data_IF_697240710999
#
_entry.id   IF_697240710999
#
_cell.length_a   1.000
_cell.length_b   1.000
_cell.length_c   1.000
_cell.angle_alpha   90.00
_cell.angle_beta   90.00
_cell.angle_gamma   90.00
#
_symmetry.space_group_name_H-M   'P 1'
#
loop_
_entity.id
_entity.type
_entity.pdbx_description
1 polymer ?
#
# COMPACT_ATOMS: atom_id res chain seq x y z
N UNK A 1 7.65 11.96 -26.46
CA UNK A 1 8.41 10.21 -25.69
C UNK A 1 8.24 10.61 -24.54
N UNK A 2 7.17 9.72 -24.01
CA UNK A 2 6.77 9.08 -22.75
C UNK A 2 8.05 8.49 -21.66
N UNK A 3 9.06 9.17 -20.73
CA UNK A 3 9.97 8.60 -20.18
C UNK A 3 9.30 7.58 -19.62
N UNK A 4 9.06 6.19 -19.94
CA UNK A 4 8.93 5.58 -19.05
C UNK A 4 9.29 5.38 -17.51
N UNK A 5 8.79 6.17 -16.51
CA UNK A 5 9.12 6.45 -15.01
C UNK A 5 9.63 4.49 -14.09
N UNK A 6 10.20 4.78 -14.00
CA UNK A 6 11.02 3.29 -13.17
C UNK A 6 9.55 2.88 -12.16
N UNK A 7 8.96 1.75 -12.40
CA UNK A 7 7.55 1.82 -11.69
C UNK A 7 7.63 1.77 -10.01
N UNK A 8 6.95 1.91 -9.29
CA UNK A 8 7.07 2.59 -7.75
C UNK A 8 5.89 2.24 -6.93
N UNK A 9 5.63 1.28 -6.36
CA UNK A 9 4.28 0.67 -5.40
C UNK A 9 4.22 1.61 -4.26
N UNK A 10 2.99 2.34 -3.69
CA UNK A 10 2.35 3.05 -2.60
C UNK A 10 1.14 2.17 -2.19
N UNK A 11 0.96 1.98 -0.98
CA UNK A 11 0.11 1.01 -0.36
C UNK A 11 -0.36 1.59 0.87
N UNK A 12 -1.67 1.79 1.19
CA UNK A 12 -2.22 2.46 2.37
C UNK A 12 -2.54 1.01 3.63
N UNK A 13 -2.26 1.40 4.63
CA UNK A 13 -2.32 0.94 6.01
C UNK A 13 -3.73 0.45 6.04
N UNK A 14 -4.30 0.76 6.66
CA UNK A 14 -5.44 0.83 6.59
C UNK A 14 -6.35 0.05 6.10
N UNK A 15 -6.99 -0.78 6.34
CA UNK A 15 -8.26 -1.29 5.45
C UNK A 15 -7.65 -1.95 4.17
N UNK A 16 -6.72 -1.44 4.04
CA UNK A 16 -5.44 -1.97 2.38
C UNK A 16 -4.78 -3.44 3.14
N UNK A 17 -3.82 -2.71 3.86
CA UNK A 17 -3.00 -4.20 4.21
C UNK A 17 -3.89 -4.67 5.88
N UNK A 18 -4.04 -4.22 6.69
CA UNK A 18 -4.55 -4.13 7.73
C UNK A 18 -6.23 -4.38 7.69
N UNK A 19 -6.53 -5.06 8.47
CA UNK A 19 -8.49 -4.99 8.40
C UNK A 19 -8.71 -6.81 7.13
N UNK A 20 -9.22 -7.41 7.81
CA UNK A 20 -10.01 -8.19 7.16
C UNK A 20 -11.85 -7.96 6.72
N UNK A 21 -12.02 -9.14 6.24
CA UNK A 21 -13.88 -9.45 5.80
C UNK A 21 -14.72 -9.17 7.39
N UNK A 22 -14.45 -8.89 8.44
CA UNK A 22 -15.00 -8.57 9.92
C UNK A 22 -16.06 -7.38 8.85
N UNK A 23 -17.56 -7.10 9.19
CA UNK A 23 -18.52 -6.70 9.46
C UNK A 23 -18.03 -4.81 9.22
N UNK A 24 -18.61 -3.70 8.42
CA UNK A 24 -18.26 -2.67 8.29
C UNK A 24 -17.75 -2.25 9.73
N UNK A 25 -16.29 -1.65 10.12
CA UNK A 25 -16.33 -1.15 11.76
C UNK A 25 -15.43 -2.11 12.29
N UNK A 26 -15.67 -3.18 12.39
CA UNK A 26 -14.96 -4.06 13.60
C UNK A 26 -13.35 -4.36 13.59
N UNK A 27 -12.38 -4.54 12.80
CA UNK A 27 -11.47 -4.60 12.20
C UNK A 27 -10.52 -3.60 13.01
N UNK A 28 -11.32 -2.30 12.35
CA UNK A 28 -10.34 -1.36 12.05
C UNK A 28 -10.57 -0.39 13.61
N UNK A 29 -11.84 -0.54 14.01
CA UNK A 29 -12.34 -0.20 15.87
C UNK A 29 -11.22 -1.36 17.02
N UNK A 30 -11.31 -1.92 16.75
CA UNK A 30 -10.81 -3.17 17.45
C UNK A 30 -8.99 -2.29 17.29
N UNK A 31 -8.34 -1.78 16.02
CA UNK A 31 -7.39 -1.26 15.97
C UNK A 31 -7.26 -0.01 16.56
N UNK A 32 -7.96 1.14 16.00
CA UNK A 32 -8.06 2.29 16.35
C UNK A 32 -8.36 2.57 18.29
N UNK A 33 -9.15 1.99 18.09
CA UNK A 33 -9.99 2.22 19.39
C UNK A 33 -9.57 1.22 20.86
N UNK A 34 -8.98 0.23 20.08
CA UNK A 34 -8.55 -0.88 21.06
C UNK A 34 -6.80 -0.57 22.40
N UNK A 35 -7.01 -1.62 22.59
CA UNK A 35 -5.13 -1.12 23.00
C UNK A 35 -4.29 -2.19 22.49
N UNK A 36 -3.22 -1.95 22.70
CA UNK A 36 -1.63 -2.18 21.61
C UNK A 36 -1.95 -3.94 21.18
N UNK A 37 -2.50 -5.13 22.42
CA UNK A 37 -2.81 -6.04 22.21
C UNK A 37 -3.54 -6.45 21.39
N UNK A 38 -4.67 -5.80 21.42
CA UNK A 38 -5.66 -5.69 20.25
C UNK A 38 -5.59 -5.42 18.94
N UNK A 39 -4.52 -4.39 18.63
CA UNK A 39 -4.13 -3.71 17.48
C UNK A 39 -2.76 -5.14 16.85
N UNK A 40 -2.25 -5.15 17.32
CA UNK A 40 -1.10 -6.61 17.10
C UNK A 40 -1.89 -7.42 16.90
N UNK A 41 -3.45 -8.01 17.32
CA UNK A 41 -4.06 -9.38 17.56
C UNK A 41 -4.61 -9.24 16.10
N UNK A 42 -5.41 -7.52 15.96
CA UNK A 42 -6.24 -7.48 14.29
C UNK A 42 -5.67 -7.96 13.24
N UNK A 43 -6.46 -8.82 12.05
CA UNK A 43 -5.75 -9.74 11.37
C UNK A 43 -5.27 -8.23 9.85
N UNK A 44 -4.90 -9.04 9.37
CA UNK A 44 -4.35 -8.70 7.58
C UNK A 44 -5.45 -9.34 7.02
N UNK A 45 -5.50 -7.79 5.90
CA UNK A 45 -6.40 -8.00 4.86
C UNK A 45 -6.19 -9.43 4.07
N UNK A 46 -7.67 -9.84 3.74
CA UNK A 46 -7.01 -11.35 2.75
C UNK A 46 -6.47 -11.38 1.60
N UNK A 47 -5.66 -11.98 1.09
CA UNK A 47 -4.19 -12.06 0.44
C UNK A 47 -3.42 -11.01 0.39
N UNK A 48 -3.20 -10.58 1.13
CA UNK A 48 -2.04 -9.56 1.58
C UNK A 48 -0.74 -10.01 1.37
N UNK A 49 -1.05 -11.23 2.15
CA UNK A 49 0.65 -11.78 2.25
C UNK A 49 0.64 -12.62 0.68
N UNK A 50 -0.37 -13.06 0.52
CA UNK A 50 -0.18 -13.93 -0.98
C UNK A 50 0.03 -13.11 -1.79
N UNK A 51 -0.48 -11.64 -2.31
CA UNK A 51 -0.26 -11.02 -3.52
C UNK A 51 0.96 -10.14 -3.24
N UNK A 52 1.27 -9.31 -1.95
CA UNK A 52 2.13 -8.18 -1.68
C UNK A 52 3.53 -8.66 -2.20
N UNK A 53 3.88 -9.83 -1.87
CA UNK A 53 5.49 -10.49 -2.38
C UNK A 53 6.26 -10.06 -3.72
N UNK A 54 5.12 -10.52 -4.57
CA UNK A 54 5.24 -10.59 -6.09
C UNK A 54 4.71 -9.58 -6.66
N UNK A 55 3.97 -8.52 -6.13
CA UNK A 55 4.07 -7.02 -6.54
C UNK A 55 5.36 -6.46 -5.82
N UNK A 56 5.80 -6.81 -4.84
CA UNK A 56 7.15 -5.85 -4.44
C UNK A 56 8.47 -6.33 -4.99
N UNK A 57 8.11 -7.46 -5.71
CA UNK A 57 9.16 -8.12 -6.20
C UNK A 57 9.45 -7.75 -7.91
N UNK A 58 7.60 -7.77 -8.41
CA UNK A 58 7.52 -6.97 -9.43
C UNK A 58 8.10 -5.36 -9.89
N UNK A 59 7.84 -4.66 -8.56
CA UNK A 59 8.37 -3.17 -8.41
C UNK A 59 9.62 -3.58 -8.03
N UNK A 60 10.60 -4.72 -8.32
CA UNK A 60 12.30 -4.65 -7.72
C UNK A 60 12.20 -4.05 -6.29
N UNK A 61 11.74 -4.32 -5.13
CA UNK A 61 11.56 -3.31 -3.82
C UNK A 61 11.48 -2.12 -3.82
N UNK A 62 10.76 -1.29 -4.49
CA UNK A 62 10.49 -0.14 -4.91
C UNK A 62 8.75 -0.32 -4.67
N UNK A 63 8.53 -0.54 -3.38
CA UNK A 63 7.23 -0.45 -2.67
C UNK A 63 6.91 -0.16 -1.38
N UNK A 64 6.48 1.49 -1.03
CA UNK A 64 6.74 1.93 0.41
C UNK A 64 4.66 1.96 0.71
N UNK A 65 4.74 1.45 2.03
CA UNK A 65 3.79 1.89 2.82
C UNK A 65 3.66 3.75 2.79
N UNK A 66 2.45 3.88 2.62
CA UNK A 66 2.48 5.56 2.62
C UNK A 66 1.10 5.51 3.84
N UNK A 67 0.99 6.00 4.96
CA UNK A 67 -0.25 5.57 6.02
C UNK A 67 -0.46 7.40 6.25
N UNK A 68 -1.98 7.35 6.44
CA UNK A 68 -2.34 8.68 7.48
C UNK A 68 -2.58 8.40 9.08
N UNK A 69 -2.12 8.83 9.77
CA UNK A 69 -2.16 8.32 11.28
C UNK A 69 -1.32 9.28 12.43
N UNK A 70 -1.92 9.53 12.93
CA UNK A 70 -1.54 10.18 14.77
C UNK A 70 -0.30 9.75 15.44
N UNK A 71 0.06 9.45 16.15
CA UNK A 71 1.59 9.32 16.87
C UNK A 71 0.84 8.23 17.51
N UNK A 72 0.01 7.69 18.26
CA UNK A 72 -0.59 6.57 18.77
C UNK A 72 -0.61 5.59 17.77
N UNK A 73 -1.43 5.99 16.79
CA UNK A 73 -1.57 4.46 15.51
C UNK A 73 -0.31 4.21 14.92
N UNK A 74 0.65 5.53 14.97
CA UNK A 74 1.47 4.99 14.27
C UNK A 74 2.87 4.09 15.01
N UNK A 75 2.62 3.84 16.20
CA UNK A 75 3.56 3.46 17.39
C UNK A 75 2.92 1.75 17.21
N UNK A 76 1.00 1.44 16.73
CA UNK A 76 0.89 0.64 16.69
C UNK A 76 1.20 0.04 15.30
N UNK A 77 0.79 0.75 13.96
CA UNK A 77 0.79 0.25 12.65
C UNK A 77 2.42 -0.58 12.76
N UNK A 78 3.52 0.22 13.53
CA UNK A 78 5.01 -0.20 13.52
C UNK A 78 5.23 -1.72 14.20
N UNK A 79 4.28 -1.61 15.30
CA UNK A 79 4.75 -2.59 15.72
C UNK A 79 4.00 -3.84 15.09
N UNK A 80 2.39 -3.51 15.04
CA UNK A 80 1.51 -4.42 14.24
C UNK A 80 2.46 -5.07 12.92
N UNK A 81 3.22 -4.37 12.06
CA UNK A 81 4.21 -4.85 10.75
C UNK A 81 5.23 -5.38 11.49
N UNK A 82 6.25 -5.11 12.88
CA UNK A 82 7.06 -6.15 13.54
C UNK A 82 6.50 -7.69 13.94
N UNK A 83 5.37 -7.30 14.59
CA UNK A 83 4.48 -8.56 15.55
C UNK A 83 4.07 -9.62 14.19
N UNK A 84 3.94 -8.89 12.99
CA UNK A 84 3.26 -9.57 11.47
C UNK A 84 4.29 -10.71 11.00
N UNK A 85 5.75 -10.27 11.31
CA UNK A 85 7.01 -10.29 10.11
C UNK A 85 6.61 -9.61 8.78
N UNK A 86 6.04 -8.69 8.72
CA UNK A 86 5.09 -8.22 7.44
C UNK A 86 6.67 -7.82 6.33
N UNK A 87 7.40 -7.46 6.94
CA UNK A 87 8.58 -7.05 6.09
C UNK A 87 9.66 -8.06 5.31
N UNK A 88 9.77 -9.04 6.29
CA UNK A 88 10.59 -10.83 5.92
C UNK A 88 9.35 -11.45 4.70
N UNK A 89 8.08 -11.29 5.08
CA UNK A 89 6.82 -12.33 4.38
C UNK A 89 7.01 -11.25 3.26
N UNK A 90 6.64 -9.88 3.45
CA UNK A 90 6.26 -9.05 1.67
C UNK A 90 7.46 -8.54 1.16
N UNK A 91 8.67 -9.03 1.67
CA UNK A 91 10.37 -8.33 1.43
C UNK A 91 10.09 -6.73 1.08
N UNK A 92 9.28 -6.01 1.33
CA UNK A 92 8.79 -4.58 1.86
C UNK A 92 9.96 -4.22 2.48
N UNK A 93 10.93 -3.23 2.03
CA UNK A 93 12.09 -2.62 3.00
C UNK A 93 11.45 -1.86 4.26
N UNK A 94 12.06 -1.94 5.49
CA UNK A 94 11.45 -1.95 6.60
C UNK A 94 11.48 -0.13 6.88
N UNK A 95 12.60 0.29 6.03
CA UNK A 95 12.96 1.77 6.32
C UNK A 95 11.56 2.87 4.68
N UNK A 96 11.14 1.82 3.94
CA UNK A 96 10.17 2.31 2.82
C UNK A 96 8.65 2.20 3.69
N UNK A 97 8.26 3.20 4.85
CA UNK A 97 7.14 3.75 5.39
C UNK A 97 7.15 5.29 5.81
N UNK A 98 6.26 5.38 5.18
CA UNK A 98 6.13 6.78 5.34
C UNK A 98 4.77 7.57 6.14
N UNK A 99 4.55 8.38 6.84
CA UNK A 99 3.47 8.65 7.81
C UNK A 99 3.19 9.87 7.63
N UNK A 100 2.22 10.34 7.33
CA UNK A 100 1.31 11.80 7.44
C UNK A 100 0.43 12.03 8.26
N UNK A 101 0.03 13.10 8.47
CA UNK A 101 -0.97 13.71 9.74
C UNK A 101 -2.41 13.88 8.75
N UNK A 102 -2.50 14.30 7.41
CA UNK A 102 -3.85 14.57 6.57
C UNK A 102 -3.60 13.64 5.42
N UNK A 103 -4.78 12.89 5.12
CA UNK A 103 -4.77 12.23 3.98
C UNK A 103 -4.27 12.93 2.60
N UNK A 104 -4.55 14.01 2.47
CA UNK A 104 -3.91 15.04 1.14
C UNK A 104 -1.94 15.38 1.11
N UNK A 105 -1.96 15.19 2.15
CA UNK A 105 -0.31 15.05 2.82
C UNK A 105 0.20 13.87 2.01
N UNK A 106 -0.47 12.80 1.70
CA UNK A 106 -0.26 11.74 0.61
C UNK A 106 0.33 11.97 -0.47
N UNK A 107 0.03 12.83 -1.16
CA UNK A 107 0.52 13.43 -2.38
C UNK A 107 1.79 13.95 -2.63
N UNK A 108 2.23 14.81 -1.31
CA UNK A 108 3.86 14.96 -0.78
C UNK A 108 4.33 13.92 -0.94
N UNK A 109 4.39 12.82 -0.49
CA UNK A 109 5.05 11.81 -0.19
C UNK A 109 5.59 10.85 -1.63
N UNK A 110 4.36 10.94 -2.34
CA UNK A 110 3.79 10.36 -3.39
C UNK A 110 4.96 10.85 -4.85
N UNK A 111 4.70 12.55 -4.49
CA UNK A 111 5.72 12.90 -5.58
C UNK A 111 7.19 12.61 -5.22
N UNK A 112 7.81 13.09 -3.97
CA UNK A 112 8.89 12.52 -3.48
C UNK A 112 9.67 11.39 -3.87
N UNK A 113 8.75 10.65 -3.81
CA UNK A 113 9.18 9.00 -4.18
C UNK A 113 9.46 8.76 -5.14
N UNK A 114 8.36 9.38 -6.34
CA UNK A 114 8.07 9.15 -7.59
C UNK A 114 7.24 7.98 -8.03
N UNK A 115 6.07 7.97 -6.49
CA UNK A 115 5.04 6.69 -6.60
C UNK A 115 4.47 6.79 -8.01
N UNK A 116 4.30 5.37 -8.73
CA UNK A 116 3.06 5.59 -9.97
C UNK A 116 2.41 4.89 -9.88
N UNK A 117 2.10 3.84 -8.77
CA UNK A 117 0.88 3.04 -8.25
C UNK A 117 0.63 3.23 -7.05
N UNK A 118 -0.63 3.91 -6.83
CA UNK A 118 -0.93 3.88 -5.28
C UNK A 118 -2.63 3.30 -5.41
N UNK A 119 -2.36 2.39 -4.19
CA UNK A 119 -3.62 2.05 -3.37
C UNK A 119 -4.60 2.13 -2.67
N UNK A 120 -5.37 2.90 -2.60
CA UNK A 120 -6.22 3.03 -0.93
C UNK A 120 -7.20 3.41 -1.13
N UNK A 121 -8.25 2.70 0.68
CA UNK A 121 -9.30 2.41 0.30
C UNK A 121 -10.54 3.84 0.02
N UNK A 122 -9.43 4.97 0.55
CA UNK A 122 -10.66 6.28 0.18
C UNK A 122 -10.09 6.88 -1.07
N UNK A 123 -10.87 7.50 -1.86
CA UNK A 123 -11.46 8.33 -3.03
C UNK A 123 -10.86 9.23 -2.99
N UNK A 124 -11.09 9.76 -1.65
CA UNK A 124 -10.53 11.70 -1.31
C UNK A 124 -8.54 11.55 -1.26
N UNK A 125 -8.22 10.95 -0.86
CA UNK A 125 -6.81 10.52 -0.95
C UNK A 125 -6.46 10.15 -2.67
N UNK A 126 -7.28 9.04 -3.53
CA UNK A 126 -6.78 9.15 -4.60
C UNK A 126 -7.02 10.13 -5.58
N UNK A 127 -8.20 10.87 -5.04
CA UNK A 127 -8.58 12.60 -5.66
C UNK A 127 -7.02 13.19 -5.17
N UNK A 128 -6.50 13.49 -4.06
CA UNK A 128 -5.48 13.91 -3.87
C UNK A 128 -4.04 14.31 -4.90
N UNK A 129 -3.22 12.37 -5.09
CA UNK A 129 -2.86 12.02 -5.70
C UNK A 129 -2.94 12.09 -7.47
N UNK A 130 -3.77 12.39 -7.53
CA UNK A 130 -4.65 12.52 -9.08
C UNK A 130 -3.27 13.27 -10.06
N UNK A 131 -2.88 14.21 -9.56
CA UNK A 131 -1.99 14.96 -10.85
C UNK A 131 0.04 13.98 -10.53
N UNK A 132 0.15 13.07 -9.72
CA UNK A 132 1.30 13.29 -9.49
C UNK A 132 1.30 11.20 -9.37
N UNK A 133 0.52 10.87 -9.69
CA UNK A 133 0.12 9.02 -9.29
C UNK A 133 -0.44 9.17 -10.66
N UNK A 134 0.02 7.97 -11.66
CA UNK A 134 -0.49 7.95 -13.21
C UNK A 134 -1.84 6.92 -12.81
N UNK A 135 -1.06 5.65 -12.15
CA UNK A 135 -2.27 4.64 -11.52
C UNK A 135 -2.97 4.31 -10.33
N UNK A 136 -4.34 4.64 -10.30
CA UNK A 136 -4.93 4.53 -8.76
C UNK A 136 -5.72 3.66 -8.93
N UNK A 137 -5.55 3.09 -7.34
CA UNK A 137 -6.39 1.31 -7.58
C UNK A 137 -7.32 1.51 -6.25
N UNK A 138 -8.49 1.95 -6.39
CA UNK A 138 -9.29 2.02 -5.37
C UNK A 138 -10.12 0.98 -4.87
N UNK A 139 -9.47 0.63 -3.29
CA UNK A 139 -9.27 -0.64 -2.65
C UNK A 139 -10.57 -1.37 -1.70
N UNK A 140 -10.80 -2.46 -1.82
CA UNK A 140 -12.23 -3.10 -1.07
C UNK A 140 -13.98 -2.28 -1.68
N UNK A 141 -14.56 -3.15 -0.96
CA UNK A 141 -16.14 -3.24 -1.88
C UNK A 141 -16.25 -1.69 -1.84
N UNK A 142 -17.10 -1.84 -2.98
CA UNK A 142 -17.80 -0.10 -3.58
C UNK A 142 -19.26 0.06 -3.57
N UNK A 143 -19.62 0.93 -2.85
CA UNK A 143 -21.23 1.22 -2.53
C UNK A 143 -21.68 1.99 -3.57
N UNK A 144 -21.41 2.20 -5.25
CA UNK A 144 -21.50 2.24 -5.99
C UNK A 144 -20.34 2.69 -7.46
N UNK A 145 -20.64 3.41 -8.22
CA UNK A 145 -19.69 3.25 -9.55
C UNK A 145 -18.31 3.73 -8.83
N UNK A 146 -17.02 3.75 -9.30
CA UNK A 146 -15.81 4.48 -9.10
C UNK A 146 -15.97 5.70 -10.48
N UNK A 147 -15.70 6.48 -9.69
CA UNK A 147 -15.24 7.78 -10.89
C UNK A 147 -14.01 7.11 -12.04
N UNK A 148 -14.48 7.25 -13.39
CA UNK A 148 -13.59 6.98 -14.78
C UNK A 148 -12.33 7.00 -14.47
N UNK A 149 -11.35 8.14 -13.25
CA UNK A 149 -9.92 8.32 -13.37
C UNK A 149 -9.66 7.21 -12.04
N UNK A 150 -10.22 6.44 -11.60
CA UNK A 150 -9.71 5.21 -10.56
C UNK A 150 -10.18 3.91 -10.92
N UNK A 151 -9.90 2.78 -10.74
CA UNK A 151 -9.92 1.39 -11.16
C UNK A 151 -10.27 1.18 -9.41
N UNK A 152 -11.20 0.53 -9.87
CA UNK A 152 -11.88 -0.45 -8.28
C UNK A 152 -11.20 -1.25 -8.06
N UNK A 153 -10.98 -2.02 -7.19
CA UNK A 153 -9.80 -3.16 -6.80
C UNK A 153 -10.63 -3.87 -5.58
N UNK A 154 -11.86 -5.00 -5.55
CA UNK A 154 -12.76 -5.14 -4.76
C UNK A 154 -11.73 -5.79 -3.50
N UNK A 155 -10.39 -6.54 -3.94
CA UNK A 155 -9.57 -6.95 -3.01
C UNK A 155 -8.65 -7.17 -4.02
N UNK A 156 -7.51 -7.87 -2.96
CA UNK A 156 -6.08 -8.33 -3.16
C UNK A 156 -6.16 -9.31 -4.47
N UNK A 157 -6.80 -9.63 -5.38
CA UNK A 157 -6.57 -11.02 -6.51
C UNK A 157 -6.96 -9.64 -7.79
N UNK A 158 -8.26 -8.91 -7.33
CA UNK A 158 -7.94 -7.96 -8.63
C UNK A 158 -6.97 -6.88 -8.46
N UNK A 159 -6.23 -6.45 -7.41
CA UNK A 159 -5.61 -5.62 -7.81
C UNK A 159 -3.99 -6.07 -8.15
N UNK A 160 -4.11 -7.06 -8.11
CA UNK A 160 -2.79 -8.34 -8.69
C UNK A 160 -2.51 -8.48 -10.17
N UNK A 161 -3.88 -8.19 -10.69
CA UNK A 161 -4.12 -8.74 -12.18
C UNK A 161 -4.32 -7.05 -12.75
N UNK A 162 -4.62 -5.83 -12.17
CA UNK A 162 -4.48 -4.91 -12.72
C UNK A 162 -3.23 -4.17 -12.74
N UNK A 163 -2.69 -4.22 -11.39
CA UNK A 163 -1.46 -3.52 -10.81
C UNK A 163 -0.31 -4.22 -11.89
N UNK A 164 -0.22 -5.38 -11.83
CA UNK A 164 0.37 -6.56 -12.50
C UNK A 164 0.95 -6.43 -14.37
N UNK A 165 -0.61 -5.62 -15.21
CA UNK A 165 -1.14 -5.33 -16.48
C UNK A 165 -0.03 -4.00 -16.60
N UNK A 166 -0.41 -3.07 -15.95
CA UNK A 166 -0.20 -1.73 -15.78
C UNK A 166 1.99 -1.89 -15.89
N UNK A 167 2.43 -2.65 -15.36
CA UNK A 167 4.05 -2.37 -14.79
C UNK A 167 4.31 -3.66 -15.18
N UNK A 168 5.69 -3.11 -16.32
CA UNK A 168 6.49 -4.48 -17.02
C UNK A 168 7.25 -4.92 -16.07
N UNK A 169 7.53 -6.31 -16.16
CA UNK A 169 8.34 -6.97 -15.33
C UNK A 169 9.75 -6.15 -14.37
N UNK A 170 10.20 -6.12 -13.89
CA UNK A 170 11.32 -5.40 -13.56
C UNK A 170 12.53 -6.18 -13.71
N UNK A 171 13.48 -5.88 -14.55
CA UNK A 171 14.83 -6.24 -14.95
C UNK A 171 15.31 -6.28 -13.65
N UNK A 172 16.01 -7.62 -13.83
CA UNK A 172 17.11 -8.47 -12.55
C UNK A 172 17.85 -7.23 -12.45
N UNK A 173 18.19 -6.25 -11.37
CA UNK A 173 19.66 -5.72 -11.06
C UNK A 173 20.87 -6.37 -11.98
N UNK A 174 21.51 -5.95 -12.22
CA UNK A 174 23.25 -6.84 -12.64
C UNK A 174 23.86 -6.43 -11.21
N UNK A 175 24.03 -7.65 -11.03
CA UNK A 175 24.83 -7.42 -10.02
C UNK A 175 26.44 -6.67 -10.15
N UNK A 176 26.63 -5.63 -9.94
CA UNK A 176 27.65 -5.09 -9.95
C UNK A 176 29.15 -5.64 -9.81
N UNK A 177 29.93 -6.23 -10.65
CA UNK A 177 31.18 -7.13 -9.73
C UNK A 177 31.89 -6.07 -8.72
N UNK A 178 31.89 -6.79 -7.60
CA UNK A 178 32.73 -6.32 -6.68
C UNK A 178 34.20 -6.42 -7.06
N UNK A 179 34.96 -5.64 -7.39
CA UNK A 179 36.54 -5.74 -8.03
C UNK A 179 37.06 -5.43 -6.61
N UNK A 180 38.07 -7.00 -6.67
CA UNK A 180 38.89 -6.95 -5.69
C UNK A 180 40.15 -5.35 -4.97
#
# INVERSE_FOLDING_TARGET
>A
MEQLREPRLGVDFGRVIQGGALAPGGADTAFLDGGMAAALASPANEGVFEVLPELVARFGGRAWIISKCGDQVRRKTLAWLDHHDFYERTGLPRGNVRFCRKRADKAGHCAELGITHMVDDRLDVLRAVREVVPYRFLFGPQKGPAPDWVRPVPDWAAAAELISADTPAARPRSATPRSR
#
